data_IF_630983117134
#
_entry.id   IF_630983117134
#
_cell.length_a   1.000
_cell.length_b   1.000
_cell.length_c   1.000
_cell.angle_alpha   90.00
_cell.angle_beta   90.00
_cell.angle_gamma   90.00
#
_symmetry.space_group_name_H-M   'P 1'
#
loop_
_entity.id
_entity.type
_entity.pdbx_description
1 polymer ?
#
# COMPACT_ATOMS: atom_id res chain seq x y z
N UNK A 1 7.70 28.38 20.69
CA UNK A 1 7.27 27.07 20.36
C UNK A 1 7.34 25.91 21.07
N UNK A 2 6.42 24.95 22.19
CA UNK A 2 6.74 24.13 22.70
C UNK A 2 7.39 22.93 21.21
N UNK A 3 7.96 22.23 21.82
CA UNK A 3 8.33 20.66 20.99
C UNK A 3 7.61 20.03 20.85
N UNK A 4 6.77 18.49 20.04
CA UNK A 4 6.17 17.39 20.67
C UNK A 4 6.88 16.76 21.14
N UNK A 5 6.45 16.42 22.57
CA UNK A 5 7.11 15.45 23.27
C UNK A 5 7.64 13.87 22.87
N UNK A 6 6.32 13.52 22.14
CA UNK A 6 5.93 12.43 21.61
C UNK A 6 5.19 12.91 20.15
N UNK A 7 5.72 11.49 19.23
CA UNK A 7 5.27 11.23 17.58
C UNK A 7 4.71 9.82 17.73
N UNK A 8 4.17 9.48 17.50
CA UNK A 8 3.60 8.16 16.88
C UNK A 8 3.92 8.19 15.27
N UNK A 9 4.21 7.10 14.82
CA UNK A 9 4.16 6.54 13.40
C UNK A 9 3.31 5.80 12.86
N UNK A 10 2.64 5.37 12.42
CA UNK A 10 2.37 4.31 11.42
C UNK A 10 3.55 3.51 10.68
N UNK A 11 3.47 2.31 11.02
CA UNK A 11 4.44 1.15 10.79
C UNK A 11 4.45 0.92 9.41
N UNK A 12 3.38 0.40 8.52
CA UNK A 12 3.84 0.04 7.27
C UNK A 12 3.44 1.07 6.30
N UNK A 13 4.16 1.35 5.53
CA UNK A 13 4.14 2.56 4.13
C UNK A 13 4.85 3.91 4.96
N UNK A 14 5.45 4.18 6.14
CA UNK A 14 5.98 5.04 7.23
C UNK A 14 7.58 4.69 7.39
N UNK A 15 7.02 3.36 8.37
CA UNK A 15 8.79 3.07 9.02
C UNK A 15 9.16 1.78 7.93
N UNK A 16 8.15 0.55 7.79
CA UNK A 16 8.12 0.01 6.74
C UNK A 16 7.75 -0.02 5.33
N UNK A 17 8.88 0.12 4.29
CA UNK A 17 8.35 -0.47 3.11
C UNK A 17 7.48 -1.77 2.57
N UNK A 18 6.44 -1.28 1.41
CA UNK A 18 5.87 -2.98 1.29
C UNK A 18 6.58 -3.22 0.21
N UNK A 19 6.40 -4.73 0.31
CA UNK A 19 7.11 -5.35 -1.08
C UNK A 19 6.08 -5.59 -2.44
N UNK A 20 6.69 -5.07 -3.27
CA UNK A 20 5.71 -4.73 -4.59
C UNK A 20 4.72 -3.45 -3.97
N UNK A 21 3.72 -3.60 -4.91
CA UNK A 21 2.62 -2.76 -4.54
C UNK A 21 1.38 -2.73 -4.80
N UNK A 22 0.45 -2.05 -3.62
CA UNK A 22 -1.07 -2.58 -3.72
C UNK A 22 -1.79 -2.76 -5.03
N UNK A 23 -1.34 -2.14 -5.56
CA UNK A 23 -1.68 -2.77 -7.37
C UNK A 23 -1.32 -4.06 -7.51
N UNK A 24 -0.13 -4.57 -7.24
CA UNK A 24 0.31 -5.76 -8.00
C UNK A 24 -0.43 -6.88 -6.65
N UNK A 25 -0.54 -6.68 -5.90
CA UNK A 25 -0.82 -7.70 -4.93
C UNK A 25 -2.33 -7.39 -5.20
N UNK A 26 -3.55 -6.67 -5.12
CA UNK A 26 -4.62 -6.85 -5.47
C UNK A 26 -4.92 -7.36 -7.02
N UNK A 27 -3.99 -6.45 -7.80
CA UNK A 27 -4.30 -7.40 -9.04
C UNK A 27 -4.17 -9.34 -9.48
N UNK A 28 -3.20 -9.46 -8.38
CA UNK A 28 -3.31 -10.98 -8.30
C UNK A 28 -4.23 -11.81 -7.61
N UNK A 29 -5.21 -10.75 -6.75
CA UNK A 29 -6.35 -11.58 -6.24
C UNK A 29 -7.42 -11.49 -6.97
N UNK A 30 -7.71 -10.31 -7.69
CA UNK A 30 -8.40 -10.02 -8.77
C UNK A 30 -8.54 -11.61 -9.91
N UNK A 31 -7.32 -12.10 -10.62
CA UNK A 31 -6.84 -13.04 -11.28
C UNK A 31 -7.05 -14.27 -10.89
N UNK A 32 -6.70 -14.90 -9.43
CA UNK A 32 -6.89 -15.30 -8.89
C UNK A 32 -9.17 -16.13 -8.76
N UNK A 33 -9.74 -15.36 -9.04
CA UNK A 33 -10.97 -15.20 -9.25
C UNK A 33 -11.55 -15.38 -10.73
N UNK A 34 -10.52 -14.81 -11.55
CA UNK A 34 -10.41 -15.04 -13.05
C UNK A 34 -11.02 -13.28 -14.00
N UNK A 35 -10.48 -12.01 -12.94
CA UNK A 35 -10.57 -11.12 -13.36
C UNK A 35 -9.09 -10.52 -13.74
N UNK A 36 -9.17 -10.09 -14.82
CA UNK A 36 -7.85 -9.01 -15.02
C UNK A 36 -8.06 -7.64 -14.77
N UNK A 37 -7.40 -7.07 -14.13
CA UNK A 37 -7.29 -5.95 -13.38
C UNK A 37 -5.31 -5.20 -13.98
N UNK A 38 -5.62 -4.20 -14.19
CA UNK A 38 -4.64 -2.89 -14.49
C UNK A 38 -3.73 -2.73 -12.94
N UNK A 39 -2.85 -3.62 -12.31
CA UNK A 39 -2.42 -3.12 -11.37
C UNK A 39 -1.56 -1.63 -10.98
N UNK A 40 -1.38 -0.79 -12.29
CA UNK A 40 -1.01 0.07 -12.14
C UNK A 40 -2.30 1.60 -11.86
N UNK A 41 -2.87 1.00 -12.64
CA UNK A 41 -4.24 1.92 -11.89
C UNK A 41 -5.16 1.50 -10.83
N UNK A 42 -5.17 0.35 -10.39
CA UNK A 42 -5.25 0.09 -8.98
C UNK A 42 -4.53 0.90 -7.99
N UNK A 43 -2.68 0.72 -8.60
CA UNK A 43 -1.99 1.72 -7.57
C UNK A 43 -2.25 3.13 -7.46
N UNK A 44 -3.30 3.93 -8.08
CA UNK A 44 -3.53 5.14 -7.82
C UNK A 44 -4.87 5.42 -7.57
N UNK A 45 -5.49 4.75 -7.50
CA UNK A 45 -7.21 4.92 -6.37
C UNK A 45 -6.81 4.79 -4.95
#
# INVERSE_FOLDING_TARGET
MSRPSIIFLDAVGTLFGVQGTVGEIYSQFALEIGIEVDAQQLNKA
#
